data_IF_055389761483
#
_entry.id   IF_055389761483
#
_cell.length_a   1.000
_cell.length_b   1.000
_cell.length_c   1.000
_cell.angle_alpha   90.00
_cell.angle_beta   90.00
_cell.angle_gamma   90.00
#
_symmetry.space_group_name_H-M   'P 1'
#
loop_
_entity.id
_entity.type
_entity.pdbx_description
1 polymer ?
#
# COMPACT_ATOMS: atom_id res chain seq x y z
N UNK A 1 28.07 21.01 72.20
CA UNK A 1 28.90 21.72 71.28
C UNK A 1 29.26 21.16 69.89
N UNK A 2 27.94 21.15 69.32
CA UNK A 2 28.13 19.90 67.98
C UNK A 2 27.25 20.78 67.00
N UNK A 3 27.10 22.29 67.00
CA UNK A 3 26.46 22.76 66.27
C UNK A 3 26.67 23.79 65.30
N UNK A 4 28.36 23.76 64.79
CA UNK A 4 29.15 24.62 64.19
C UNK A 4 29.85 23.96 63.18
N UNK A 5 29.87 22.71 62.59
CA UNK A 5 30.77 22.11 62.09
C UNK A 5 30.30 21.38 60.84
N UNK A 6 28.98 21.53 60.56
CA UNK A 6 28.31 21.03 59.21
C UNK A 6 27.64 22.07 58.26
N UNK A 7 27.59 23.44 58.70
CA UNK A 7 27.42 24.43 57.91
C UNK A 7 28.84 24.94 57.03
N UNK A 8 29.68 24.48 56.61
CA UNK A 8 30.68 24.90 56.32
C UNK A 8 31.07 23.59 55.16
N UNK A 9 30.22 22.74 54.81
CA UNK A 9 29.48 21.63 54.28
C UNK A 9 29.18 22.09 52.82
N UNK A 10 28.17 23.14 52.80
CA UNK A 10 27.41 23.70 52.23
C UNK A 10 27.91 25.14 51.41
N UNK A 11 29.30 25.51 50.88
CA UNK A 11 29.27 26.50 50.36
C UNK A 11 30.79 26.35 49.34
N UNK A 12 31.45 25.05 49.14
CA UNK A 12 32.01 24.71 47.97
C UNK A 12 31.96 23.52 47.23
N UNK A 13 31.15 24.22 45.83
CA UNK A 13 31.28 23.84 44.72
C UNK A 13 29.61 24.22 43.63
N UNK A 14 29.75 25.55 43.72
CA UNK A 14 29.14 26.36 42.72
C UNK A 14 30.25 27.49 42.28
N UNK A 15 30.58 27.62 40.84
CA UNK A 15 29.69 27.07 39.60
C UNK A 15 30.47 26.57 38.20
N UNK A 16 29.76 25.71 37.55
CA UNK A 16 30.15 25.03 36.67
C UNK A 16 29.21 25.64 35.30
N UNK A 17 29.15 26.78 35.10
CA UNK A 17 29.55 27.50 33.49
C UNK A 17 28.16 26.62 32.54
N UNK A 18 27.38 27.72 32.60
CA UNK A 18 26.28 27.78 30.87
C UNK A 18 27.54 27.50 30.08
N UNK A 19 26.82 26.30 29.08
CA UNK A 19 27.49 26.41 27.75
C UNK A 19 25.94 25.52 27.52
N UNK A 20 25.01 26.14 26.90
CA UNK A 20 23.76 25.65 26.01
C UNK A 20 23.79 26.36 24.95
N UNK A 21 24.60 26.82 24.33
CA UNK A 21 24.33 26.95 22.57
C UNK A 21 24.29 25.64 21.38
N UNK A 22 23.26 24.81 22.02
CA UNK A 22 22.89 23.71 20.66
C UNK A 22 22.10 24.49 19.93
N UNK A 23 22.01 24.80 19.23
CA UNK A 23 22.38 25.50 17.25
C UNK A 23 21.84 23.71 16.75
N UNK A 24 21.53 23.04 17.09
CA UNK A 24 21.04 21.50 16.46
C UNK A 24 19.89 21.97 16.24
N UNK A 25 19.64 22.73 14.86
CA UNK A 25 18.75 22.15 13.99
C UNK A 25 18.84 20.83 13.34
N UNK A 26 17.45 19.73 14.20
CA UNK A 26 17.54 18.70 13.72
C UNK A 26 17.45 18.71 12.39
N UNK A 27 18.52 17.91 11.87
CA UNK A 27 18.64 17.61 10.17
C UNK A 27 17.28 17.20 9.95
N UNK A 28 16.69 18.47 8.96
CA UNK A 28 15.31 18.05 8.05
C UNK A 28 16.46 17.53 6.81
N UNK A 29 16.81 16.09 7.53
CA UNK A 29 17.28 15.46 5.86
C UNK A 29 15.78 15.20 5.34
N UNK A 30 15.80 15.89 4.23
CA UNK A 30 14.58 15.35 3.31
C UNK A 30 14.56 14.03 3.28
N UNK A 31 13.05 13.58 3.69
CA UNK A 31 13.53 11.80 3.11
C UNK A 31 13.52 11.49 1.57
N UNK A 32 15.16 11.89 0.86
CA UNK A 32 15.30 11.40 0.38
C UNK A 32 15.06 9.94 0.39
N UNK A 33 13.77 9.72 -0.54
CA UNK A 33 13.57 8.25 -0.95
C UNK A 33 14.53 6.91 -0.91
N UNK A 34 14.65 6.61 0.16
CA UNK A 34 16.39 5.81 -0.06
C UNK A 34 16.13 4.56 -1.13
N UNK A 35 16.89 4.61 -2.14
CA UNK A 35 16.63 3.36 -2.65
C UNK A 35 17.53 2.31 -2.29
N UNK A 36 16.39 1.89 -1.64
CA UNK A 36 16.90 0.23 -0.36
C UNK A 36 17.38 -0.42 -1.29
N UNK A 37 18.99 -0.69 -1.46
CA UNK A 37 19.88 -1.82 -2.12
C UNK A 37 19.38 -3.22 -1.88
N UNK A 38 19.14 -3.62 -0.28
CA UNK A 38 18.66 -4.44 0.21
C UNK A 38 17.53 -4.55 1.47
N UNK A 39 16.44 -5.36 1.34
CA UNK A 39 15.52 -5.40 2.33
C UNK A 39 15.84 -6.93 3.36
N UNK A 40 15.50 -6.93 4.70
CA UNK A 40 15.88 -7.62 5.37
C UNK A 40 14.16 -8.17 5.59
N UNK A 41 13.52 -9.73 5.81
CA UNK A 41 12.89 -10.39 5.31
C UNK A 41 12.29 -10.42 6.86
N UNK A 42 11.24 -9.09 6.92
CA UNK A 42 10.60 -9.63 8.88
C UNK A 42 9.67 -10.25 9.17
N UNK A 43 9.01 -11.23 10.28
CA UNK A 43 7.91 -12.35 10.56
C UNK A 43 6.61 -11.73 9.54
N UNK A 44 6.45 -12.58 8.78
CA UNK A 44 4.62 -12.30 8.17
C UNK A 44 4.92 -11.80 6.89
N UNK A 45 6.05 -11.60 6.15
CA UNK A 45 6.68 -10.98 4.67
C UNK A 45 6.29 -12.15 3.71
N UNK A 46 6.11 -11.72 2.51
CA UNK A 46 6.07 -13.18 1.58
C UNK A 46 6.55 -12.20 0.28
N UNK A 47 7.51 -13.34 -0.06
CA UNK A 47 7.66 -12.77 -1.26
C UNK A 47 7.02 -11.55 -2.60
N UNK A 48 5.43 -11.81 -2.34
CA UNK A 48 4.57 -11.05 -2.81
C UNK A 48 4.22 -9.70 -2.14
N UNK A 49 4.09 -9.60 -0.77
CA UNK A 49 4.05 -8.60 -0.22
C UNK A 49 5.72 -7.59 -0.28
N UNK A 50 6.78 -8.12 -0.14
CA UNK A 50 8.22 -7.53 -0.79
C UNK A 50 7.97 -6.49 -1.66
N UNK A 51 7.70 -7.54 -2.88
CA UNK A 51 7.13 -6.91 -4.18
C UNK A 51 6.90 -5.93 -4.80
N UNK A 52 5.29 -6.13 -4.13
CA UNK A 52 4.05 -5.11 -3.70
C UNK A 52 4.79 -3.82 -3.14
N UNK A 53 5.84 -3.87 -2.07
CA UNK A 53 5.98 -2.74 -1.49
C UNK A 53 7.00 -1.82 -2.27
N UNK A 54 7.56 -2.56 -2.96
CA UNK A 54 8.78 -2.04 -3.97
C UNK A 54 8.46 -1.78 -5.22
N UNK A 55 6.79 -2.03 -5.73
CA UNK A 55 6.77 -1.69 -6.77
C UNK A 55 7.01 -2.46 -8.10
N UNK A 56 7.80 -3.54 -7.72
CA UNK A 56 8.13 -4.56 -8.74
C UNK A 56 7.50 -6.03 -8.47
N UNK A 57 7.74 -7.02 -10.00
CA UNK A 57 6.70 -8.17 -10.07
C UNK A 57 7.96 -9.09 -9.31
N UNK A 58 6.90 -9.69 -8.25
CA UNK A 58 7.70 -11.20 -7.43
C UNK A 58 8.21 -12.29 -8.29
N UNK A 59 8.14 -12.22 -9.62
CA UNK A 59 8.99 -13.65 -10.39
C UNK A 59 10.22 -12.86 -10.38
N UNK A 60 10.24 -11.45 -11.37
CA UNK A 60 11.70 -10.65 -11.31
C UNK A 60 12.05 -10.78 -10.11
N UNK A 61 11.52 -10.08 -9.55
CA UNK A 61 12.61 -10.14 -7.70
C UNK A 61 13.16 -11.72 -7.28
N UNK A 62 12.25 -12.59 -7.59
CA UNK A 62 12.14 -14.06 -7.58
C UNK A 62 13.74 -14.48 -7.80
N UNK A 63 14.07 -14.23 -9.43
CA UNK A 63 14.69 -14.49 -10.13
C UNK A 63 16.23 -13.45 -9.39
N UNK A 64 16.20 -12.50 -9.32
CA UNK A 64 17.54 -11.74 -8.99
C UNK A 64 17.83 -12.07 -7.60
N UNK A 65 16.96 -13.23 -6.84
CA UNK A 65 17.30 -13.48 -5.29
C UNK A 65 17.24 -14.71 -5.66
N UNK A 66 17.36 -15.47 -6.68
CA UNK A 66 17.94 -17.13 -6.78
C UNK A 66 16.72 -17.92 -5.78
N UNK A 67 15.26 -17.40 -5.82
CA UNK A 67 14.34 -17.84 -4.96
C UNK A 67 13.49 -18.69 -5.58
N UNK A 68 13.38 -19.89 -5.92
CA UNK A 68 12.54 -20.44 -6.58
C UNK A 68 11.19 -21.23 -5.72
N UNK A 69 10.44 -21.67 -6.66
CA UNK A 69 9.06 -21.74 -5.78
C UNK A 69 9.30 -23.14 -4.78
N UNK A 70 8.37 -23.14 -3.98
CA UNK A 70 7.41 -22.45 -3.56
C UNK A 70 7.62 -20.97 -2.84
N UNK A 71 8.64 -20.19 -2.95
CA UNK A 71 8.80 -19.28 -3.05
C UNK A 71 9.37 -18.88 -1.29
N UNK A 72 9.22 -19.73 -0.70
CA UNK A 72 9.41 -19.38 1.05
C UNK A 72 10.59 -18.17 1.23
N UNK A 73 10.66 -17.92 2.40
CA UNK A 73 11.47 -16.65 2.49
C UNK A 73 11.69 -17.30 4.39
N UNK A 74 12.72 -16.90 5.03
CA UNK A 74 13.22 -16.74 6.51
C UNK A 74 13.03 -15.51 6.78
N UNK A 75 13.11 -15.47 8.26
CA UNK A 75 13.17 -13.97 8.94
C UNK A 75 14.29 -13.99 9.06
N UNK A 76 15.03 -12.82 8.73
CA UNK A 76 16.21 -12.36 8.68
C UNK A 76 17.25 -12.30 7.07
N UNK A 77 16.69 -12.91 6.46
CA UNK A 77 16.99 -13.09 4.93
C UNK A 77 17.20 -11.89 4.36
N UNK A 78 18.09 -11.74 3.64
CA UNK A 78 18.38 -10.83 2.81
C UNK A 78 18.00 -10.94 1.26
N UNK A 79 17.15 -9.81 0.87
CA UNK A 79 16.66 -9.52 -0.48
C UNK A 79 17.18 -8.61 -1.32
N UNK A 80 17.56 -8.71 -2.20
CA UNK A 80 18.61 -7.87 -2.72
C UNK A 80 17.76 -7.08 -3.96
N UNK A 81 17.76 -5.79 -3.64
CA UNK A 81 16.53 -4.54 -4.36
C UNK A 81 17.75 -3.85 -5.49
N UNK A 82 18.92 -4.30 -5.59
CA UNK A 82 19.80 -3.51 -6.66
C UNK A 82 19.26 -4.06 -7.99
N UNK A 83 19.16 -3.04 -8.81
CA UNK A 83 18.64 -3.13 -10.22
C UNK A 83 17.15 -3.75 -10.20
N UNK A 84 16.66 -3.72 -9.25
CA UNK A 84 15.07 -4.04 -9.81
C UNK A 84 14.76 -3.02 -10.39
N UNK A 85 13.77 -3.25 -11.88
CA UNK A 85 13.43 -2.32 -12.78
C UNK A 85 12.67 -1.48 -11.94
N UNK A 86 12.45 -0.75 -11.47
CA UNK A 86 11.38 0.09 -10.88
C UNK A 86 10.68 1.31 -12.26
N UNK A 87 9.43 0.58 -12.15
CA UNK A 87 8.88 1.19 -13.14
C UNK A 87 8.69 2.63 -13.11
N UNK A 88 10.01 3.53 -13.69
CA UNK A 88 10.27 5.12 -14.06
C UNK A 88 9.23 5.89 -14.64
N UNK A 89 8.12 5.09 -16.11
CA UNK A 89 7.54 5.83 -16.38
C UNK A 89 5.84 5.68 -15.74
N UNK A 90 5.62 6.85 -15.36
CA UNK A 90 5.09 7.67 -16.07
C UNK A 90 5.59 9.37 -16.23
N UNK A 91 6.89 9.93 -16.27
CA UNK A 91 7.07 11.29 -16.87
C UNK A 91 7.05 10.89 -18.01
N UNK A 92 5.84 10.96 -18.98
CA UNK A 92 5.62 11.67 -20.14
C UNK A 92 5.17 13.23 -20.11
N UNK A 93 6.18 13.96 -20.80
CA UNK A 93 6.28 15.45 -20.65
C UNK A 93 4.64 15.65 -21.67
N UNK A 94 3.91 15.74 -21.06
CA UNK A 94 2.49 15.91 -22.29
C UNK A 94 3.23 17.53 -22.42
N UNK A 95 3.81 17.48 -23.99
CA UNK A 95 3.76 18.67 -24.81
C UNK A 95 2.37 19.01 -24.98
N UNK A 96 2.02 20.54 -23.86
CA UNK A 96 0.73 20.73 -24.03
C UNK A 96 0.51 21.62 -25.83
N UNK A 97 -0.56 20.77 -26.51
CA UNK A 97 -0.83 21.62 -27.79
C UNK A 97 -2.26 21.77 -26.73
N UNK A 98 -2.50 23.45 -26.72
CA UNK A 98 -3.57 23.85 -26.56
C UNK A 98 -4.58 23.60 -27.87
N UNK A 99 -5.68 23.57 -27.85
CA UNK A 99 -7.37 23.77 -28.91
C UNK A 99 -7.87 24.95 -28.05
N UNK A 100 -8.01 26.52 -28.09
CA UNK A 100 -8.38 27.05 -27.81
C UNK A 100 -10.24 26.79 -27.90
N UNK A 101 -10.93 25.98 -27.72
CA UNK A 101 -12.27 25.73 -27.46
C UNK A 101 -12.61 25.23 -26.24
N UNK A 102 -13.06 26.02 -25.36
CA UNK A 102 -13.81 25.63 -23.63
C UNK A 102 -15.18 24.73 -24.00
N UNK A 103 -15.01 23.58 -23.99
CA UNK A 103 -16.43 22.90 -23.86
C UNK A 103 -17.07 23.07 -22.31
N UNK A 104 -18.07 22.97 -22.28
CA UNK A 104 -18.75 23.10 -21.00
C UNK A 104 -18.23 22.06 -19.84
N UNK A 105 -18.19 22.50 -18.75
CA UNK A 105 -17.19 21.78 -17.45
C UNK A 105 -17.99 20.58 -17.66
N UNK A 106 -18.00 19.66 -18.01
CA UNK A 106 -18.67 18.45 -17.58
C UNK A 106 -18.86 17.62 -16.28
N UNK A 107 -20.35 18.00 -15.65
CA UNK A 107 -20.44 17.42 -14.45
C UNK A 107 -19.80 16.39 -14.35
N UNK A 108 -18.92 16.13 -12.96
CA UNK A 108 -17.88 14.36 -12.74
C UNK A 108 -19.00 13.66 -12.39
N UNK A 109 -18.83 13.04 -13.67
CA UNK A 109 -19.16 11.60 -13.53
C UNK A 109 -19.05 10.74 -12.11
N UNK A 110 -19.73 10.59 -11.34
CA UNK A 110 -19.87 9.60 -10.04
C UNK A 110 -19.69 8.00 -10.31
N UNK A 111 -18.88 7.89 -10.43
CA UNK A 111 -18.55 5.88 -10.87
C UNK A 111 -19.47 5.08 -9.52
N UNK A 112 -20.31 4.00 -9.96
CA UNK A 112 -20.82 3.23 -8.69
C UNK A 112 -20.46 1.65 -9.25
N UNK A 113 -20.51 1.06 -8.27
CA UNK A 113 -20.15 -0.51 -8.51
C UNK A 113 -21.83 -0.61 -9.06
N UNK A 114 -22.20 -1.93 -10.14
CA UNK A 114 -23.63 -1.97 -10.53
C UNK A 114 -24.35 -2.42 -9.61
N UNK A 115 -25.60 -2.57 -9.27
CA UNK A 115 -26.70 -2.66 -8.93
C UNK A 115 -26.85 -4.42 -8.88
N UNK A 116 -26.46 -5.39 -9.60
CA UNK A 116 -25.55 -6.69 -9.33
C UNK A 116 -24.18 -6.96 -8.97
N UNK A 117 -23.60 -6.54 -8.00
CA UNK A 117 -22.27 -6.52 -7.67
C UNK A 117 -21.58 -8.23 -8.00
N UNK A 118 -22.23 -9.24 -8.01
CA UNK A 118 -21.59 -10.67 -8.69
C UNK A 118 -21.88 -10.93 -9.93
N UNK A 119 -22.32 -9.57 -10.53
CA UNK A 119 -22.17 -9.82 -12.24
C UNK A 119 -20.71 -9.10 -12.55
N UNK A 120 -19.71 -10.36 -13.78
CA UNK A 120 -18.92 -9.59 -13.69
C UNK A 120 -18.85 -8.48 -15.31
N UNK A 121 -17.73 -7.83 -14.93
CA UNK A 121 -17.38 -6.81 -15.63
C UNK A 121 -16.81 -7.63 -17.72
N UNK A 122 -16.90 -7.14 -18.43
CA UNK A 122 -16.59 -7.47 -19.32
C UNK A 122 -15.11 -8.00 -19.44
N UNK A 123 -13.96 -7.64 -18.41
CA UNK A 123 -12.85 -7.89 -18.00
C UNK A 123 -12.55 -9.04 -17.62
N UNK A 124 -14.66 -9.85 -16.87
CA UNK A 124 -14.13 -10.87 -16.32
C UNK A 124 -14.01 -10.53 -14.30
N UNK A 125 -13.63 -9.57 -13.89
CA UNK A 125 -13.42 -9.05 -12.76
C UNK A 125 -14.82 -8.67 -12.20
N UNK A 126 -14.78 -8.81 -10.97
CA UNK A 126 -16.03 -8.40 -9.92
C UNK A 126 -15.52 -7.09 -9.15
N UNK A 127 -16.60 -6.33 -8.91
CA UNK A 127 -16.41 -5.25 -7.86
C UNK A 127 -16.26 -5.98 -6.52
N UNK A 128 -15.19 -5.18 -5.62
CA UNK A 128 -14.78 -5.77 -4.60
C UNK A 128 -16.07 -5.33 -3.49
N UNK A 129 -17.01 -4.46 -3.47
CA UNK A 129 -17.57 -3.98 -2.50
C UNK A 129 -19.10 -3.56 -3.59
N UNK A 130 -20.01 -3.14 -2.86
CA UNK A 130 -21.25 -2.53 -3.63
C UNK A 130 -21.20 -0.90 -2.71
N UNK A 131 -20.53 0.08 -3.77
CA UNK A 131 -20.37 1.49 -3.67
C UNK A 131 -19.62 2.39 -4.75
N UNK A 132 -19.84 3.70 -3.89
CA UNK A 132 -19.30 4.69 -5.02
C UNK A 132 -17.63 5.32 -4.74
N UNK A 133 -17.12 5.15 -5.88
CA UNK A 133 -15.42 5.33 -5.79
C UNK A 133 -15.46 7.07 -5.44
N UNK A 134 -14.22 7.00 -4.21
CA UNK A 134 -14.19 8.24 -3.84
C UNK A 134 -12.71 9.19 -3.64
N UNK A 135 -12.23 8.05 -4.39
CA UNK A 135 -10.68 8.48 -4.66
C UNK A 135 -10.78 7.45 -6.15
N UNK A 136 -9.92 8.18 -7.11
CA UNK A 136 -9.37 7.57 -8.65
C UNK A 136 -8.33 7.29 -8.50
N UNK A 137 -7.61 6.24 -9.45
CA UNK A 137 -6.16 6.20 -9.86
C UNK A 137 -5.36 7.38 -10.65
N UNK A 138 -4.45 7.63 -9.57
CA UNK A 138 -3.49 8.66 -9.84
C UNK A 138 -2.12 8.42 -9.31
N UNK A 139 -1.24 7.37 -10.54
CA UNK A 139 -0.32 6.69 -9.41
C UNK A 139 1.21 7.33 -9.13
N UNK A 140 1.11 8.55 -9.95
CA UNK A 140 1.88 10.18 -10.00
C UNK A 140 2.13 10.62 -8.60
N UNK A 141 1.11 10.47 -7.63
CA UNK A 141 0.58 11.36 -6.64
C UNK A 141 0.45 10.18 -5.62
N UNK A 142 0.79 9.03 -6.09
CA UNK A 142 1.29 7.19 -4.63
C UNK A 142 -0.55 6.98 -5.30
N UNK A 143 -1.40 7.46 -5.60
CA UNK A 143 -2.42 6.96 -5.51
C UNK A 143 -2.98 5.53 -6.59
N UNK A 144 -2.25 4.12 -6.26
CA UNK A 144 -1.59 3.59 -7.02
C UNK A 144 -3.29 2.35 -7.25
N UNK A 145 -4.53 3.00 -6.63
CA UNK A 145 -5.46 2.22 -6.62
C UNK A 145 -7.04 3.12 -6.76
N UNK A 146 -7.76 2.56 -6.34
CA UNK A 146 -9.21 3.29 -6.17
C UNK A 146 -10.04 3.40 -4.78
N UNK A 147 -10.00 4.38 -4.05
CA UNK A 147 -11.37 4.10 -2.84
C UNK A 147 -12.26 3.61 -3.10
N UNK A 148 -13.07 2.56 -2.78
CA UNK A 148 -14.85 2.50 -3.21
C UNK A 148 -15.36 2.82 -1.56
N UNK A 149 -16.06 3.41 -1.44
CA UNK A 149 -16.87 3.76 -0.42
C UNK A 149 -18.15 2.77 -0.73
N UNK A 150 -18.43 2.39 1.03
CA UNK A 150 -19.12 1.30 0.98
C UNK A 150 -20.22 1.70 2.65
N UNK A 151 -21.49 0.71 2.72
CA UNK A 151 -21.89 0.85 3.94
C UNK A 151 -21.01 0.29 5.00
N UNK A 152 -21.47 0.30 6.65
CA UNK A 152 -20.40 -0.37 7.13
C UNK A 152 -20.82 -1.96 7.45
N UNK A 153 -19.78 -2.48 7.65
CA UNK A 153 -20.14 -3.87 8.06
C UNK A 153 -19.98 -4.76 6.55
N UNK A 154 -19.94 -4.14 5.36
CA UNK A 154 -19.42 -4.46 3.93
C UNK A 154 -18.83 -5.32 3.97
N UNK A 155 -19.17 -6.72 3.21
CA UNK A 155 -18.12 -7.36 2.68
C UNK A 155 -17.76 -7.45 1.51
N UNK A 156 -15.64 -8.00 2.00
CA UNK A 156 -15.59 -7.34 0.47
C UNK A 156 -15.44 -8.66 -0.12
N UNK A 157 -15.36 -8.32 -1.34
CA UNK A 157 -15.20 -9.84 -1.95
C UNK A 157 -14.14 -9.60 -3.33
N UNK A 158 -13.57 -11.43 -3.83
CA UNK A 158 -12.33 -11.42 -4.28
C UNK A 158 -12.62 -11.06 -5.80
N UNK A 159 -12.31 -9.94 -6.51
CA UNK A 159 -12.62 -9.66 -7.76
C UNK A 159 -12.53 -10.51 -8.72
N UNK A 160 -11.48 -11.57 -8.19
CA UNK A 160 -11.48 -12.77 -9.50
C UNK A 160 -10.71 -14.11 -8.19
N UNK A 161 -10.73 -15.44 -9.14
CA UNK A 161 -10.25 -16.51 -8.47
C UNK A 161 -8.62 -16.04 -8.49
N UNK A 162 -8.43 -16.98 -7.63
CA UNK A 162 -6.89 -16.84 -7.12
C UNK A 162 -6.49 -17.62 -5.88
N UNK A 163 -5.15 -17.21 -5.50
CA UNK A 163 -4.40 -17.66 -4.26
C UNK A 163 -4.12 -16.28 -3.34
N UNK A 164 -4.26 -16.25 -2.01
CA UNK A 164 -4.06 -15.77 -1.30
C UNK A 164 -2.78 -15.46 -1.01
N UNK A 165 -2.14 -14.47 -1.32
CA UNK A 165 -0.12 -14.15 -1.55
C UNK A 165 0.30 -13.47 -0.72
N UNK A 166 -0.66 -12.88 0.48
CA UNK A 166 -0.70 -12.11 1.67
C UNK A 166 -2.07 -11.86 2.19
N UNK A 167 -1.71 -12.19 3.46
CA UNK A 167 -2.80 -11.65 4.41
C UNK A 167 -2.12 -11.60 5.97
N UNK A 168 -2.34 -9.85 6.09
CA UNK A 168 -1.66 -9.09 7.70
C UNK A 168 -1.83 -7.54 7.09
N UNK A 169 -0.62 -7.20 8.23
CA UNK A 169 -1.15 -5.36 8.51
C UNK A 169 0.16 -5.23 8.54
N UNK A 170 1.58 -5.89 7.92
CA UNK A 170 2.78 -5.74 7.75
C UNK A 170 3.21 -4.52 7.12
N UNK A 171 2.06 -4.24 6.07
CA UNK A 171 2.57 -3.27 4.86
C UNK A 171 1.97 -1.73 5.23
N UNK A 172 3.14 -0.72 5.40
CA UNK A 172 2.57 0.60 6.18
C UNK A 172 1.94 1.43 5.23
N UNK A 173 0.84 1.90 5.13
CA UNK A 173 -0.31 3.10 4.30
C UNK A 173 -1.71 2.07 4.01
N UNK A 174 -1.40 0.53 4.01
CA UNK A 174 -2.31 -0.42 4.07
C UNK A 174 -3.29 -1.09 4.61
N UNK A 175 -2.99 -0.80 6.08
CA UNK A 175 -3.68 -1.60 6.74
C UNK A 175 -3.73 -2.75 6.65
N UNK A 176 -4.64 -3.68 7.30
CA UNK A 176 -4.93 -4.83 6.87
C UNK A 176 -5.30 -5.45 5.77
N UNK A 177 -4.54 -5.77 4.84
CA UNK A 177 -4.34 -5.84 3.47
C UNK A 177 -3.83 -7.61 3.37
N UNK A 178 -4.76 -7.58 2.21
CA UNK A 178 -5.03 -8.79 1.41
C UNK A 178 -4.80 -9.26 -0.11
N UNK A 179 -3.82 -9.81 -0.57
CA UNK A 179 -2.92 -9.82 -2.08
C UNK A 179 -3.45 -11.20 -2.20
N UNK A 180 -3.91 -11.00 -3.60
CA UNK A 180 -4.57 -12.07 -4.25
C UNK A 180 -3.69 -12.42 -5.05
N UNK A 181 -2.91 -13.80 -5.82
CA UNK A 181 -2.37 -14.07 -7.13
C UNK A 181 -3.44 -14.18 -7.91
N UNK A 182 -3.68 -13.96 -9.18
CA UNK A 182 -4.07 -14.33 -10.07
C UNK A 182 -3.01 -14.75 -11.91
N UNK A 183 -4.00 -15.52 -12.14
CA UNK A 183 -3.26 -15.85 -13.39
C UNK A 183 -2.89 -14.55 -14.45
N UNK A 184 -2.27 -14.34 -15.80
CA UNK A 184 -1.55 -13.86 -16.30
C UNK A 184 -0.83 -12.68 -16.03
N UNK A 185 -0.41 -13.30 -14.33
CA UNK A 185 0.56 -11.87 -13.74
C UNK A 185 -0.29 -11.08 -13.14
N UNK A 186 -1.32 -10.85 -13.10
CA UNK A 186 -2.17 -9.96 -12.47
C UNK A 186 -2.20 -10.50 -10.74
N UNK A 187 -2.06 -9.49 -9.92
CA UNK A 187 -2.27 -8.91 -8.63
C UNK A 187 -3.34 -8.26 -8.29
N UNK A 188 -4.55 -8.59 -7.75
CA UNK A 188 -5.33 -8.27 -6.67
C UNK A 188 -5.18 -7.32 -5.31
N UNK A 189 -4.96 -6.10 -4.90
CA UNK A 189 -4.64 -5.92 -3.30
C UNK A 189 -6.08 -5.14 -3.11
N UNK A 190 -6.59 -5.92 -1.68
CA UNK A 190 -7.45 -5.33 -0.65
C UNK A 190 -7.27 -4.23 0.67
N UNK A 191 -6.56 -3.16 0.64
CA UNK A 191 -6.85 -2.70 1.53
C UNK A 191 -7.58 -2.03 3.00
N UNK A 192 -7.41 -1.56 3.72
CA UNK A 192 -7.96 -0.96 5.02
C UNK A 192 -9.16 -1.75 5.16
N UNK A 193 -9.04 -2.82 5.02
CA UNK A 193 -9.94 -4.01 5.83
C UNK A 193 -10.08 -4.11 7.25
N UNK A 194 -11.20 -3.97 8.21
CA UNK A 194 -11.73 -3.92 9.49
C UNK A 194 -11.23 -5.63 9.65
N UNK A 195 -11.22 -6.56 8.68
CA UNK A 195 -11.03 -7.75 9.38
C UNK A 195 -10.90 -8.64 8.44
N UNK A 196 -10.02 -9.36 8.32
CA UNK A 196 -9.50 -10.21 6.80
C UNK A 196 -10.18 -11.86 7.39
N UNK A 197 -10.41 -12.31 6.70
CA UNK A 197 -11.43 -13.30 6.48
C UNK A 197 -10.48 -15.14 6.04
N UNK A 198 -9.25 -14.47 5.20
CA UNK A 198 -8.50 -15.76 4.53
C UNK A 198 -7.60 -15.83 5.10
N UNK A 199 -6.65 -16.84 4.98
CA UNK A 199 -5.39 -16.75 5.62
C UNK A 199 -4.28 -17.03 4.06
N UNK A 200 -2.94 -17.00 4.28
CA UNK A 200 -1.48 -16.66 2.91
C UNK A 200 -2.11 -18.53 2.36
N UNK A 201 -1.77 -18.68 1.53
CA UNK A 201 -1.63 -19.46 0.49
C UNK A 201 -3.64 -20.30 0.25
N UNK A 202 -4.18 -19.89 0.37
CA UNK A 202 -5.62 -20.24 0.48
C UNK A 202 -6.67 -19.81 -0.56
N UNK A 203 -6.53 -20.79 -1.64
CA UNK A 203 -7.20 -20.58 -3.11
C UNK A 203 -8.78 -19.85 -2.45
N UNK A 204 -8.96 -18.90 -3.31
CA UNK A 204 -10.06 -18.04 -3.57
C UNK A 204 -11.11 -18.43 -4.56
N UNK A 205 -12.06 -18.26 -4.60
CA UNK A 205 -12.97 -17.79 -6.13
C UNK A 205 -13.35 -16.47 -6.01
N UNK A 206 -13.71 -16.06 -7.56
CA UNK A 206 -14.19 -14.79 -7.67
C UNK A 206 -15.47 -14.79 -6.77
N UNK A 207 -15.88 -13.65 -6.06
CA UNK A 207 -17.21 -13.12 -5.52
C UNK A 207 -17.25 -13.76 -4.01
N UNK A 208 -15.70 -14.71 -3.85
CA UNK A 208 -15.61 -15.33 -2.18
C UNK A 208 -15.35 -13.99 -1.41
N UNK A 209 -16.34 -14.00 -0.40
CA UNK A 209 -16.42 -13.31 1.19
C UNK A 209 -14.21 -13.76 1.19
N UNK A 210 -14.01 -12.37 1.85
CA UNK A 210 -12.54 -12.45 1.92
C UNK A 210 -12.28 -11.59 3.24
N UNK A 211 -12.96 -10.49 3.26
CA UNK A 211 -12.76 -9.50 4.51
C UNK A 211 -14.07 -8.59 4.57
N UNK A 212 -13.78 -8.16 5.99
CA UNK A 212 -14.95 -6.70 5.75
C UNK A 212 -14.36 -5.79 5.83
N UNK A 213 -15.28 -4.69 4.98
CA UNK A 213 -14.75 -3.30 5.08
C UNK A 213 -14.53 -2.49 6.03
N UNK A 214 -13.32 -1.63 6.21
CA UNK A 214 -13.12 -0.91 7.35
C UNK A 214 -12.84 0.50 6.90
N UNK A 215 -11.96 1.60 7.39
CA UNK A 215 -11.87 2.73 7.26
C UNK A 215 -10.50 3.34 6.01
N UNK A 216 -11.21 4.54 5.18
CA UNK A 216 -10.08 4.95 4.12
C UNK A 216 -10.08 5.71 4.71
N UNK A 217 -8.75 6.64 4.45
CA UNK A 217 -8.60 8.32 4.92
C UNK A 217 -9.12 8.70 6.42
N UNK A 218 -9.59 7.63 7.20
CA UNK A 218 -10.19 7.89 7.99
C UNK A 218 -11.43 8.74 7.85
N UNK A 219 -12.32 8.96 6.57
CA UNK A 219 -13.23 9.78 6.06
C UNK A 219 -14.04 8.45 5.65
N UNK A 220 -14.00 7.47 5.22
CA UNK A 220 -14.61 6.73 4.71
C UNK A 220 -15.01 5.00 4.81
N UNK A 221 -16.06 4.44 5.21
CA UNK A 221 -16.05 2.85 5.51
C UNK A 221 -15.93 2.49 3.67
N UNK A 222 -15.03 1.51 3.50
CA UNK A 222 -14.83 1.19 2.34
C UNK A 222 -13.47 -0.10 2.14
N UNK A 223 -13.04 0.11 1.09
CA UNK A 223 -12.18 -0.59 0.36
C UNK A 223 -11.07 0.27 -0.51
N UNK A 224 -9.71 -0.09 0.19
CA UNK A 224 -8.83 0.25 -0.84
C UNK A 224 -8.56 -0.33 -2.02
N UNK A 225 -8.75 -0.62 -3.32
CA UNK A 225 -8.39 -1.93 -4.13
C UNK A 225 -7.40 -1.18 -5.07
N UNK A 226 -6.54 -2.14 -5.57
CA UNK A 226 -5.70 -1.75 -6.67
C UNK A 226 -5.54 -2.91 -7.41
N UNK A 227 -5.29 -3.33 -8.69
CA UNK A 227 -5.13 -4.10 -9.54
C UNK A 227 -3.65 -4.14 -10.08
N UNK A 228 -2.59 -5.16 -10.24
CA UNK A 228 -1.36 -5.29 -10.45
C UNK A 228 -1.15 -5.92 -11.99
N UNK A 229 -0.89 -5.57 -12.60
CA UNK A 229 0.13 -6.31 -13.64
C UNK A 229 1.76 -6.51 -13.78
N UNK A 230 2.08 -7.79 -14.31
CA UNK A 230 3.45 -7.75 -13.46
C UNK A 230 4.33 -6.52 -12.41
N UNK A 231 3.34 -6.32 -11.26
CA UNK A 231 4.34 -5.97 -10.35
C UNK A 231 3.79 -3.75 -10.56
N UNK A 232 3.22 -3.79 -11.93
CA UNK A 232 3.06 -2.10 -12.35
C UNK A 232 1.37 -2.02 -11.81
N UNK A 233 0.87 -1.02 -10.89
CA UNK A 233 -0.18 -1.00 -10.78
C UNK A 233 -0.84 -0.22 -12.04
N UNK A 234 -2.26 -0.57 -12.33
CA UNK A 234 -3.08 -0.22 -13.44
C UNK A 234 -4.25 0.07 -12.79
N UNK A 235 -4.81 0.66 -13.91
CA UNK A 235 -6.45 1.74 -13.34
C UNK A 235 -7.65 0.86 -12.94
N UNK A 236 -8.10 0.52 -12.10
CA UNK A 236 -9.17 -0.95 -11.30
C UNK A 236 -10.15 -0.32 -12.66
N UNK A 237 -10.13 0.93 -13.05
CA UNK A 237 -11.78 1.14 -13.34
C UNK A 237 -11.80 0.71 -15.13
N UNK A 238 -10.72 0.04 -15.65
CA UNK A 238 -10.40 -0.61 -16.80
C UNK A 238 -10.64 -2.01 -16.96
N UNK A 239 -10.78 -1.77 -16.06
CA UNK A 239 -11.28 -3.82 -15.51
C UNK A 239 -12.24 -3.95 -14.62
N UNK A 240 -12.85 -2.99 -14.08
CA UNK A 240 -14.28 -3.15 -13.32
C UNK A 240 -15.45 -2.57 -14.04
N UNK A 241 -15.26 -1.68 -14.87
CA UNK A 241 -16.72 -1.02 -15.82
C UNK A 241 -17.32 -1.97 -16.20
N UNK A 242 -18.28 -2.00 -17.02
CA UNK A 242 -18.78 -3.22 -17.89
C UNK A 242 -18.45 -2.03 -19.09
N UNK A 243 -18.14 -2.27 -20.15
CA UNK A 243 -18.48 -1.73 -21.43
C UNK A 243 -19.43 -1.10 -22.18
#
# INVERSE_FOLDING_TARGET
MISSLFKKLLYLFLPLILVGCGKNWAPVSELRWYSQKVHIVKRGETLYSIAFRYDTDYQTLARLNHINPPYSLRVGQVINLRNIPRNKRVSRNFKTYKPYYAPPKPRPVIIHSPANRYARSASGWLWPVSGRVVTTFIPDQGKKGINIACKKGEKVLAAASGVVAYAGSGLAGYGNLIIIKHNYGYLTAYGHNARVMVAEGQHVKAGQVIAEAGVIDHKYIGVHFEIRKSGVPVNPLNYLQKG
#
